data_IF_136908357172
#
_entry.id   IF_136908357172
#
_cell.length_a   1.000
_cell.length_b   1.000
_cell.length_c   1.000
_cell.angle_alpha   90.00
_cell.angle_beta   90.00
_cell.angle_gamma   90.00
#
_symmetry.space_group_name_H-M   'P 1'
#
loop_
_entity.id
_entity.type
_entity.pdbx_description
1 polymer ?
#
# COMPACT_ATOMS: atom_id res chain seq x y z
N UNK A 1 -40.69 -2.87 45.80
CA UNK A 1 -40.35 -3.19 44.15
C UNK A 1 -40.16 -1.63 43.68
N UNK A 2 -38.96 -1.26 44.03
CA UNK A 2 -38.10 0.15 43.61
C UNK A 2 -37.82 0.00 42.40
N UNK A 3 -38.44 1.39 41.50
CA UNK A 3 -38.27 1.61 40.13
C UNK A 3 -36.93 2.01 39.66
N UNK A 4 -35.61 1.71 39.36
CA UNK A 4 -34.41 2.61 38.64
C UNK A 4 -34.41 2.85 38.40
N UNK A 5 -33.89 4.59 38.00
CA UNK A 5 -34.21 5.44 37.01
C UNK A 5 -33.19 4.78 35.88
N UNK A 6 -33.64 4.61 34.21
CA UNK A 6 -33.10 4.26 33.13
C UNK A 6 -32.16 5.00 32.92
N UNK A 7 -30.55 5.09 32.64
CA UNK A 7 -29.58 5.52 32.72
C UNK A 7 -30.03 6.51 31.04
N UNK A 8 -29.66 7.52 31.36
CA UNK A 8 -29.82 8.46 29.73
C UNK A 8 -28.51 8.18 29.25
N UNK A 9 -28.79 7.75 27.55
CA UNK A 9 -27.73 7.80 27.15
C UNK A 9 -26.52 8.80 27.09
N UNK A 10 -25.16 9.42 27.23
CA UNK A 10 -24.52 9.55 27.64
C UNK A 10 -24.30 10.42 25.87
N UNK A 11 -24.16 11.40 25.84
CA UNK A 11 -24.12 12.04 24.05
C UNK A 11 -22.59 12.29 23.87
N UNK A 12 -22.10 11.82 22.78
CA UNK A 12 -20.86 11.84 22.49
C UNK A 12 -20.63 13.20 22.30
N UNK A 13 -19.39 13.51 22.58
CA UNK A 13 -18.76 14.75 22.02
C UNK A 13 -17.79 14.39 21.13
N UNK A 14 -17.75 15.37 20.30
CA UNK A 14 -17.18 15.64 18.91
C UNK A 14 -16.01 16.92 19.27
N UNK A 15 -14.75 16.59 19.52
CA UNK A 15 -13.83 17.78 19.26
C UNK A 15 -13.05 17.82 18.14
N UNK A 16 -13.01 19.10 17.29
CA UNK A 16 -11.64 19.66 16.29
C UNK A 16 -10.87 20.37 17.06
N UNK A 17 -9.36 19.85 16.51
CA UNK A 17 -8.54 20.55 16.95
C UNK A 17 -8.31 21.90 15.58
N UNK A 18 -8.22 23.40 16.22
CA UNK A 18 -8.41 24.46 15.51
C UNK A 18 -7.03 24.83 14.56
N UNK A 19 -5.24 23.77 15.34
CA UNK A 19 -4.39 23.77 15.17
C UNK A 19 -3.65 22.40 14.67
N UNK A 20 -3.95 21.70 14.29
CA UNK A 20 -3.25 20.19 14.71
C UNK A 20 -1.64 20.76 13.74
N UNK A 21 -1.03 19.81 14.95
CA UNK A 21 0.91 19.42 14.56
C UNK A 21 1.27 18.96 12.81
N UNK A 22 0.42 18.22 12.98
CA UNK A 22 0.97 16.92 12.06
C UNK A 22 2.03 16.45 11.89
N UNK A 23 2.38 15.83 12.80
CA UNK A 23 3.89 14.95 13.56
C UNK A 23 3.53 13.87 12.69
N UNK A 24 2.56 13.17 12.38
CA UNK A 24 2.08 12.26 12.27
C UNK A 24 1.78 11.48 10.12
N UNK A 25 1.49 12.78 9.87
CA UNK A 25 1.29 12.95 8.36
C UNK A 25 1.70 12.02 7.41
N UNK A 26 3.33 12.09 7.71
CA UNK A 26 3.39 10.92 7.34
C UNK A 26 2.89 9.13 7.01
N UNK A 27 2.28 9.15 8.08
CA UNK A 27 0.75 7.53 7.97
C UNK A 27 0.15 8.19 7.02
N UNK A 28 -0.89 9.20 7.20
CA UNK A 28 -2.60 9.11 6.55
C UNK A 28 -1.97 10.53 5.70
N UNK A 29 -1.16 11.08 5.26
CA UNK A 29 -1.49 12.67 4.27
C UNK A 29 -2.14 13.84 5.13
N UNK A 30 -3.10 13.66 6.12
CA UNK A 30 -3.37 14.73 7.07
C UNK A 30 -2.75 15.52 7.66
N UNK A 31 -2.77 16.54 8.04
CA UNK A 31 -2.52 17.95 9.25
C UNK A 31 -3.01 16.73 10.75
N UNK A 32 -4.23 16.13 10.60
CA UNK A 32 -5.01 15.84 11.87
C UNK A 32 -3.79 14.51 12.09
N UNK A 33 -3.16 14.59 13.64
CA UNK A 33 -2.70 13.47 13.74
C UNK A 33 -3.41 12.31 14.85
N UNK A 34 -4.62 12.88 15.30
CA UNK A 34 -5.89 11.92 15.29
C UNK A 34 -6.04 10.62 14.24
N UNK A 35 -6.22 11.58 13.11
CA UNK A 35 -6.94 10.90 11.65
C UNK A 35 -6.02 10.04 11.65
N UNK A 36 -4.61 10.35 12.00
CA UNK A 36 -3.54 9.61 11.00
C UNK A 36 -3.25 8.11 12.10
N UNK A 37 -3.09 8.30 12.95
CA UNK A 37 -3.31 7.30 13.70
C UNK A 37 -4.37 6.75 13.74
N UNK A 38 -5.70 7.52 13.48
CA UNK A 38 -6.87 6.01 13.26
C UNK A 38 -6.78 5.49 12.25
N UNK A 39 -6.22 6.05 11.42
CA UNK A 39 -5.76 5.66 9.72
C UNK A 39 -5.18 3.94 10.36
N UNK A 40 -3.98 4.54 10.73
CA UNK A 40 -2.42 3.64 10.88
C UNK A 40 -3.12 2.61 11.59
N UNK A 41 -4.33 2.67 12.95
CA UNK A 41 -4.81 1.62 13.75
C UNK A 41 -5.82 0.62 12.74
N UNK A 42 -6.35 1.27 11.99
CA UNK A 42 -7.31 0.61 11.03
C UNK A 42 -6.33 -0.57 9.99
N UNK A 43 -5.48 0.20 9.80
CA UNK A 43 -4.53 -0.68 8.54
C UNK A 43 -4.31 -1.47 9.45
N UNK A 44 -3.60 -1.64 10.68
CA UNK A 44 -2.76 -2.55 11.63
C UNK A 44 -3.91 -3.50 11.55
N UNK A 45 -5.10 -3.04 12.07
CA UNK A 45 -6.08 -3.87 12.94
C UNK A 45 -6.97 -5.22 11.39
N UNK A 46 -6.34 -4.38 10.42
CA UNK A 46 -6.84 -5.19 9.20
C UNK A 46 -5.76 -6.11 8.75
N UNK A 47 -4.46 -6.67 9.19
CA UNK A 47 -3.88 -7.59 9.23
C UNK A 47 -4.00 -8.80 10.12
N UNK A 48 -3.73 -9.34 9.11
CA UNK A 48 -4.44 -10.76 9.79
C UNK A 48 -3.08 -11.58 11.23
N UNK A 49 -1.70 -10.94 10.90
CA UNK A 49 -1.18 -10.83 11.81
C UNK A 49 -0.92 -10.05 13.38
N UNK A 50 -2.22 -8.80 13.09
CA UNK A 50 -2.19 -7.98 14.17
C UNK A 50 -3.31 -9.02 15.72
N UNK A 51 -3.80 -10.35 14.92
CA UNK A 51 -4.29 -11.16 15.34
C UNK A 51 -3.73 -12.56 16.60
N UNK A 52 -2.73 -12.17 15.96
CA UNK A 52 -1.81 -13.72 16.66
C UNK A 52 -1.08 -13.23 17.89
N UNK A 53 -0.96 -11.99 18.14
CA UNK A 53 -0.17 -11.24 18.96
C UNK A 53 1.46 -11.84 19.22
N UNK A 54 2.45 -11.15 20.24
CA UNK A 54 3.62 -11.34 20.57
C UNK A 54 4.24 -10.88 19.58
N UNK A 55 5.70 -11.22 19.34
CA UNK A 55 6.52 -10.28 18.39
C UNK A 55 6.36 -10.20 17.00
N UNK A 56 5.28 -11.41 16.61
CA UNK A 56 5.05 -11.26 15.15
C UNK A 56 4.04 -10.03 15.07
N UNK A 57 3.00 -9.73 15.90
CA UNK A 57 1.89 -8.66 15.80
C UNK A 57 2.67 -7.42 15.70
N UNK A 58 4.12 -6.26 16.92
CA UNK A 58 4.66 -5.89 16.83
C UNK A 58 5.26 -5.20 15.16
N UNK A 59 5.83 -6.10 15.14
CA UNK A 59 6.59 -6.23 14.05
C UNK A 59 6.07 -5.93 12.40
N UNK A 60 4.64 -6.98 12.53
CA UNK A 60 3.89 -6.57 11.27
C UNK A 60 3.66 -4.80 11.56
N UNK A 61 3.02 -4.53 12.69
CA UNK A 61 2.51 -3.58 13.02
C UNK A 61 3.51 -2.17 12.43
N UNK A 62 4.68 -2.58 13.03
CA UNK A 62 5.98 -1.29 12.44
C UNK A 62 6.18 -1.23 11.22
N UNK A 63 5.56 -2.52 10.37
CA UNK A 63 6.60 -3.06 9.00
C UNK A 63 4.88 -2.01 8.30
N UNK A 64 3.57 -2.28 8.99
CA UNK A 64 2.64 -1.47 8.06
C UNK A 64 2.70 0.10 8.06
N UNK A 65 3.46 0.50 9.52
CA UNK A 65 3.26 1.68 9.37
C UNK A 65 4.55 2.53 9.18
N UNK A 66 5.77 2.09 8.58
CA UNK A 66 6.48 1.62 7.95
C UNK A 66 6.13 1.99 6.58
N UNK A 67 5.40 0.88 5.87
CA UNK A 67 5.26 1.06 4.23
C UNK A 67 4.12 2.04 3.93
N UNK A 68 3.39 2.52 5.41
CA UNK A 68 2.42 3.61 5.20
C UNK A 68 3.20 4.71 4.48
N UNK A 69 4.37 5.11 5.44
CA UNK A 69 5.23 6.37 5.60
C UNK A 69 6.27 6.28 4.31
N UNK A 70 6.65 5.30 3.84
CA UNK A 70 7.71 4.89 3.07
C UNK A 70 6.56 5.13 1.19
N UNK A 71 5.44 4.72 1.15
CA UNK A 71 4.55 5.16 0.24
C UNK A 71 4.03 7.23 0.11
N UNK A 72 4.44 7.77 1.14
CA UNK A 72 4.29 9.01 1.23
C UNK A 72 3.11 9.75 0.91
N UNK A 73 1.64 9.45 1.53
CA UNK A 73 0.66 10.09 1.39
C UNK A 73 0.89 11.62 1.17
N UNK A 74 0.51 12.01 -0.17
CA UNK A 74 0.37 14.11 -0.11
C UNK A 74 -0.83 14.13 0.92
N UNK A 75 -2.05 13.56 1.05
CA UNK A 75 -3.27 13.89 1.56
C UNK A 75 -3.97 12.81 1.84
N UNK A 76 -5.18 13.19 2.88
CA UNK A 76 -5.94 12.52 3.08
C UNK A 76 -6.56 10.99 2.47
N UNK A 77 -6.60 11.56 1.02
CA UNK A 77 -7.44 10.49 -0.01
C UNK A 77 -6.06 9.42 -0.23
N UNK A 78 -5.22 10.29 -0.29
CA UNK A 78 -4.05 9.12 -0.35
C UNK A 78 -3.71 8.18 0.56
N UNK A 79 -4.02 8.43 1.48
CA UNK A 79 -3.77 7.57 3.09
C UNK A 79 -4.92 6.72 3.10
N UNK A 80 -6.51 7.11 2.52
CA UNK A 80 -6.96 5.97 2.68
C UNK A 80 -6.61 4.49 1.67
N UNK A 81 -6.51 5.36 0.49
CA UNK A 81 -6.05 4.80 -0.80
C UNK A 81 -5.14 3.48 -0.52
N UNK A 82 -3.78 4.19 0.02
CA UNK A 82 -2.39 3.62 0.74
C UNK A 82 -3.04 2.22 2.08
N UNK A 83 -3.77 2.74 2.86
CA UNK A 83 -4.76 1.78 3.65
C UNK A 83 -5.26 0.47 3.45
N UNK A 84 -5.96 0.95 2.31
CA UNK A 84 -7.03 -0.10 1.75
C UNK A 84 -5.65 -1.23 0.78
N UNK A 85 -5.02 -0.43 0.33
CA UNK A 85 -3.78 -1.09 -0.82
C UNK A 85 -3.00 -2.01 0.01
N UNK A 86 -2.67 -1.70 1.03
CA UNK A 86 -1.77 -2.41 2.17
C UNK A 86 -2.73 -4.02 2.87
N UNK A 87 -4.09 -3.45 2.91
CA UNK A 87 -4.41 -4.82 3.33
C UNK A 87 -5.16 -5.44 1.94
N UNK A 88 -5.72 -5.37 1.36
CA UNK A 88 -5.68 -5.79 -0.01
C UNK A 88 -4.86 -7.12 -0.40
N UNK A 89 -3.13 -5.84 -0.38
CA UNK A 89 -2.04 -7.00 -0.39
C UNK A 89 -2.23 -7.77 0.46
N UNK A 90 -2.28 -7.85 1.72
CA UNK A 90 -1.78 -8.51 2.48
C UNK A 90 -2.64 -9.89 2.79
N UNK A 91 -3.89 -9.43 2.43
CA UNK A 91 -5.24 -10.57 2.47
C UNK A 91 -4.90 -11.35 0.93
N UNK A 92 -4.64 -10.48 -0.36
CA UNK A 92 -4.37 -12.02 -0.90
C UNK A 92 -3.10 -12.65 -0.86
N UNK A 93 -2.09 -12.58 -0.79
CA UNK A 93 -0.88 -13.05 -0.42
C UNK A 93 -1.36 -14.18 0.87
N UNK A 94 -1.74 -13.76 1.99
CA UNK A 94 -2.55 -14.98 3.01
C UNK A 94 -3.10 -15.71 2.58
N UNK A 95 -4.21 -15.32 1.51
CA UNK A 95 -5.24 -16.38 0.84
C UNK A 95 -4.62 -17.15 -0.32
N UNK A 96 -3.34 -16.82 -0.88
CA UNK A 96 -2.35 -17.58 -1.67
C UNK A 96 -1.91 -18.88 -1.05
N UNK A 97 -0.79 -18.47 0.46
CA UNK A 97 -0.39 -19.39 1.39
C UNK A 97 -1.49 -20.03 1.83
N UNK A 98 -2.99 -19.66 2.20
CA UNK A 98 -3.52 -20.54 3.02
C UNK A 98 -4.01 -21.05 1.96
N UNK A 99 -4.48 -21.32 0.56
CA UNK A 99 -4.78 -22.19 -0.55
C UNK A 99 -3.88 -23.00 -1.15
N UNK A 100 -2.81 -22.97 -0.68
CA UNK A 100 -1.01 -23.51 -1.02
C UNK A 100 -0.88 -24.72 0.25
N UNK A 101 -1.62 -24.43 1.44
CA UNK A 101 -0.96 -24.79 2.33
C UNK A 101 -2.42 -26.11 2.71
N UNK A 102 -3.85 -25.99 1.35
CA UNK A 102 -4.38 -27.15 1.48
C UNK A 102 -3.91 -28.33 0.90
N UNK A 103 -3.75 -29.65 1.93
CA UNK A 103 -4.10 -31.19 1.19
C UNK A 103 -4.89 -31.13 0.29
N UNK A 104 -4.36 -31.72 -1.12
CA UNK A 104 -4.66 -32.26 -2.20
C UNK A 104 -6.26 -32.87 -2.01
N UNK A 105 -6.23 -33.28 -1.02
CA UNK A 105 -8.14 -33.96 -1.05
C UNK A 105 -9.04 -32.91 -0.65
N UNK A 106 -8.64 -31.66 -0.46
CA UNK A 106 -9.58 -30.46 -0.13
C UNK A 106 -9.95 -29.22 -1.67
N UNK A 107 -9.70 -30.03 -2.62
CA UNK A 107 -9.67 -29.19 -3.69
C UNK A 107 -11.13 -28.15 -3.57
N UNK A 108 -11.84 -28.17 -3.33
CA UNK A 108 -13.09 -26.87 -3.30
C UNK A 108 -12.43 -25.85 -2.09
N UNK A 109 -11.61 -26.13 -1.31
CA UNK A 109 -11.42 -25.12 -0.27
C UNK A 109 -10.06 -24.46 -0.62
N UNK A 110 -9.11 -25.08 -1.43
CA UNK A 110 -7.73 -24.66 -2.07
C UNK A 110 -8.37 -23.86 -3.20
N UNK A 111 -9.58 -23.98 -4.45
CA UNK A 111 -9.96 -23.21 -5.21
C UNK A 111 -10.72 -21.96 -4.92
N UNK A 112 -11.25 -22.09 -3.44
CA UNK A 112 -12.03 -21.07 -2.81
C UNK A 112 -10.84 -20.12 -2.74
N UNK A 113 -9.91 -20.31 -1.58
CA UNK A 113 -8.64 -19.28 -1.37
C UNK A 113 -8.12 -18.96 -2.34
N UNK A 114 -8.15 -19.65 -3.38
CA UNK A 114 -7.31 -18.96 -4.63
C UNK A 114 -8.15 -17.92 -5.71
N UNK A 115 -9.51 -18.09 -6.08
CA UNK A 115 -10.30 -17.68 -6.39
C UNK A 115 -10.13 -15.60 -5.39
N UNK A 116 -10.39 -15.97 -3.99
CA UNK A 116 -10.24 -14.73 -3.50
C UNK A 116 -8.90 -14.05 -3.17
N UNK A 117 -7.75 -14.72 -3.48
CA UNK A 117 -6.78 -14.38 -3.47
C UNK A 117 -6.19 -13.48 -5.05
N UNK A 118 -6.83 -14.06 -6.12
CA UNK A 118 -7.07 -13.14 -7.39
C UNK A 118 -7.82 -12.16 -6.69
N UNK A 119 -8.89 -12.24 -6.16
CA UNK A 119 -10.01 -10.84 -6.17
C UNK A 119 -9.00 -9.73 -5.52
N UNK A 120 -8.43 -10.10 -4.40
CA UNK A 120 -8.09 -8.95 -3.70
C UNK A 120 -6.53 -8.31 -4.02
N UNK A 121 -5.96 -9.35 -5.08
CA UNK A 121 -4.39 -9.35 -5.89
C UNK A 121 -5.18 -7.79 -7.58
N UNK A 122 -6.17 -7.89 -7.51
CA UNK A 122 -7.35 -7.39 -8.83
C UNK A 122 -7.32 -5.87 -7.85
N UNK A 123 -7.75 -6.19 -7.02
CA UNK A 123 -8.04 -4.97 -5.99
C UNK A 123 -7.00 -4.04 -5.62
N UNK A 124 -5.53 -4.96 -5.09
CA UNK A 124 -4.28 -4.15 -5.58
C UNK A 124 -3.96 -3.15 -6.48
N UNK A 125 -3.90 -3.88 -7.41
CA UNK A 125 -3.54 -3.28 -8.94
C UNK A 125 -4.38 -1.89 -9.23
N UNK A 126 -5.92 -2.20 -9.08
CA UNK A 126 -6.28 -0.87 -9.37
C UNK A 126 -6.46 0.59 -8.21
N UNK A 127 -6.08 0.01 -6.53
CA UNK A 127 -5.66 1.35 -5.72
C UNK A 127 -4.30 1.61 -6.20
N UNK A 128 -3.27 0.92 -6.83
CA UNK A 128 -2.03 1.47 -7.34
C UNK A 128 -1.90 2.14 -8.71
N UNK A 129 -3.15 2.13 -9.75
CA UNK A 129 -3.37 2.74 -10.49
C UNK A 129 -4.60 4.18 -10.27
N UNK A 130 -5.08 3.98 -9.45
CA UNK A 130 -5.47 5.35 -8.90
C UNK A 130 -4.91 5.89 -8.16
N UNK A 131 -4.09 5.41 -6.67
CA UNK A 131 -2.80 6.39 -6.72
C UNK A 131 -2.40 7.42 -7.41
N UNK A 132 -1.60 6.20 -8.71
CA UNK A 132 -1.05 7.10 -9.65
C UNK A 132 -1.77 7.66 -10.66
N UNK A 133 -2.92 7.55 -10.51
CA UNK A 133 -3.73 8.72 -11.22
C UNK A 133 -3.94 10.00 -10.74
N UNK A 134 -4.01 9.72 -9.09
CA UNK A 134 -4.97 10.86 -7.93
C UNK A 134 -3.05 11.60 -8.28
N UNK A 135 -1.95 11.06 -8.71
CA UNK A 135 -0.66 11.72 -8.10
C UNK A 135 -0.32 12.32 -9.71
N UNK A 136 -1.43 12.43 -11.00
CA UNK A 136 -1.01 13.06 -12.30
C UNK A 136 -0.08 11.98 -13.06
N UNK A 137 0.06 11.10 -12.98
CA UNK A 137 0.95 9.86 -13.12
C UNK A 137 0.03 8.90 -14.15
N UNK A 138 0.12 9.10 -15.49
CA UNK A 138 -1.13 8.57 -16.59
C UNK A 138 -1.67 9.14 -16.82
N UNK A 139 -1.71 10.81 -17.00
CA UNK A 139 -2.42 11.41 -17.16
C UNK A 139 -1.98 12.12 -18.70
N UNK A 140 -2.51 11.81 -20.01
CA UNK A 140 -2.54 11.89 -20.92
C UNK A 140 -2.56 13.51 -21.34
N UNK A 141 -1.75 14.07 -21.88
CA UNK A 141 -2.21 15.59 -22.27
C UNK A 141 -2.27 15.81 -23.69
N UNK A 142 -3.77 15.80 -24.23
CA UNK A 142 -4.16 16.26 -25.33
C UNK A 142 -4.14 17.58 -25.44
N UNK A 143 -3.06 17.93 -26.25
CA UNK A 143 -2.84 19.46 -26.61
C UNK A 143 -3.84 19.62 -28.18
N UNK A 144 -4.83 20.10 -28.17
CA UNK A 144 -5.39 20.59 -29.55
C UNK A 144 -4.89 21.95 -30.07
N UNK A 145 -4.08 22.19 -30.75
CA UNK A 145 -3.56 23.37 -31.75
C UNK A 145 -4.50 23.53 -33.04
N UNK A 146 -5.62 24.73 -33.13
CA UNK A 146 -6.28 24.91 -34.16
C UNK A 146 -4.79 25.71 -35.38
N UNK A 147 -4.32 25.01 -36.30
CA UNK A 147 -3.74 26.03 -37.01
C UNK A 147 -4.51 26.36 -38.81
N UNK A 148 -4.49 27.95 -38.40
CA UNK A 148 -5.57 27.77 -40.04
C UNK A 148 -4.00 27.87 -40.75
N UNK A 149 -3.90 27.56 -42.38
CA UNK A 149 -2.93 27.54 -43.39
C UNK A 149 -3.79 28.77 -44.25
N UNK A 150 -3.04 29.01 -45.01
CA UNK A 150 -3.09 30.26 -46.12
C UNK A 150 -2.09 29.43 -46.97
N UNK A 151 -3.11 29.68 -47.97
CA UNK A 151 -2.43 28.31 -48.98
C UNK A 151 -1.48 28.61 -49.80
N UNK A 152 -0.26 29.78 -49.65
CA UNK A 152 0.70 29.74 -50.65
C UNK A 152 2.18 29.58 -49.87
N UNK A 153 2.03 28.88 -48.43
CA UNK A 153 3.39 28.88 -47.45
C UNK A 153 3.25 27.64 -47.01
N UNK A 154 3.19 26.66 -46.79
CA UNK A 154 3.01 25.65 -45.69
C UNK A 154 4.06 24.38 -45.80
N UNK A 155 5.17 24.33 -45.02
CA UNK A 155 5.94 23.01 -44.65
C UNK A 155 5.61 23.41 -42.75
N UNK A 156 5.03 22.53 -42.02
CA UNK A 156 4.63 22.32 -40.73
C UNK A 156 5.55 21.13 -40.10
N UNK A 157 6.95 21.51 -39.45
CA UNK A 157 7.37 20.56 -39.46
C UNK A 157 7.36 20.71 -37.59
N UNK A 158 6.89 19.79 -37.36
CA UNK A 158 6.96 19.78 -35.55
C UNK A 158 7.06 18.46 -34.45
N UNK A 159 8.66 18.60 -34.85
CA UNK A 159 9.41 17.23 -33.81
C UNK A 159 8.82 17.38 -32.51
N UNK A 160 7.23 16.69 -32.10
CA UNK A 160 7.28 16.79 -30.46
C UNK A 160 8.51 15.67 -29.69
N UNK A 161 9.39 15.90 -29.82
CA UNK A 161 10.63 15.13 -28.55
C UNK A 161 9.67 15.05 -27.67
N UNK A 162 9.25 14.04 -27.33
CA UNK A 162 9.08 13.63 -25.97
C UNK A 162 9.92 12.94 -25.01
N UNK A 163 11.01 13.40 -24.37
CA UNK A 163 11.84 12.63 -23.93
C UNK A 163 11.01 12.07 -22.74
N UNK A 164 11.32 10.57 -22.61
CA UNK A 164 10.77 10.10 -21.28
C UNK A 164 12.09 10.54 -20.52
N UNK A 165 11.46 10.92 -19.23
CA UNK A 165 11.94 10.73 -17.50
C UNK A 165 12.71 9.69 -17.26
N UNK A 166 13.73 9.25 -18.00
CA UNK A 166 14.27 8.03 -17.73
C UNK A 166 15.11 7.99 -17.57
N UNK A 167 16.41 8.68 -17.27
CA UNK A 167 18.08 8.45 -17.29
C UNK A 167 18.50 9.20 -16.13
N UNK A 168 18.89 9.33 -14.87
CA UNK A 168 19.94 9.36 -14.11
C UNK A 168 19.28 8.47 -12.90
N UNK A 169 19.07 7.16 -12.60
CA UNK A 169 19.55 6.46 -11.19
C UNK A 169 20.96 5.43 -11.92
N UNK A 170 21.93 5.10 -11.82
CA UNK A 170 22.75 4.64 -11.94
C UNK A 170 22.36 3.20 -11.41
N UNK A 171 22.14 2.45 -12.11
CA UNK A 171 21.86 0.72 -11.59
C UNK A 171 22.99 0.21 -11.57
N UNK A 172 22.92 -0.10 -9.89
CA UNK A 172 24.40 -1.34 -10.08
C UNK A 172 24.36 -2.11 -10.31
N UNK A 173 25.52 -2.96 -11.12
CA UNK A 173 25.51 -4.21 -11.75
C UNK A 173 25.08 -5.33 -11.21
N UNK A 174 24.41 -6.51 -11.83
CA UNK A 174 24.05 -7.42 -11.62
C UNK A 174 25.17 -8.16 -10.30
N UNK A 175 26.20 -7.72 -9.97
CA UNK A 175 27.73 -8.69 -9.57
C UNK A 175 28.11 -8.42 -8.30
N UNK A 176 26.76 -7.46 -7.51
CA UNK A 176 27.21 -6.73 -6.11
C UNK A 176 26.13 -7.66 -5.30
N UNK A 177 25.21 -8.44 -5.73
CA UNK A 177 24.60 -9.48 -4.95
C UNK A 177 25.15 -10.27 -3.77
N UNK A 178 25.73 -9.69 -3.02
CA UNK A 178 26.35 -10.64 -1.68
C UNK A 178 25.97 -11.78 -1.58
N UNK A 179 26.20 -13.25 -2.06
CA UNK A 179 26.23 -14.20 -1.53
C UNK A 179 25.64 -14.49 -0.25
N UNK A 180 24.55 -14.86 0.05
CA UNK A 180 24.19 -15.21 1.63
C UNK A 180 25.11 -16.07 2.07
N UNK A 181 26.25 -15.85 3.03
CA UNK A 181 27.27 -16.54 3.58
C UNK A 181 26.74 -17.62 4.69
N UNK A 182 26.12 -18.65 4.22
CA UNK A 182 25.84 -19.86 5.14
C UNK A 182 26.55 -19.90 6.03
N UNK A 183 25.80 -19.43 7.65
CA UNK A 183 26.48 -19.69 8.56
C UNK A 183 27.34 -20.92 9.25
N UNK A 184 28.33 -21.18 9.10
CA UNK A 184 29.46 -22.57 9.04
C UNK A 184 29.33 -23.02 10.54
N UNK A 185 28.57 -24.15 9.91
CA UNK A 185 28.48 -25.14 11.66
C UNK A 185 29.63 -26.19 10.52
N UNK A 186 30.88 -25.32 11.69
CA UNK A 186 32.52 -26.56 11.27
C UNK A 186 32.35 -27.82 12.18
N UNK A 187 32.82 -28.23 11.34
CA UNK A 187 33.92 -29.32 11.98
C UNK A 187 33.05 -30.96 12.43
N UNK A 188 33.28 -31.79 11.16
CA UNK A 188 33.51 -33.40 11.23
C UNK A 188 34.64 -33.74 11.51
N UNK A 189 35.05 -34.27 13.12
CA UNK A 189 36.02 -35.60 13.56
C UNK A 189 35.76 -36.71 13.03
N UNK A 190 36.01 -36.99 12.08
CA UNK A 190 36.55 -38.70 11.99
C UNK A 190 37.71 -38.53 12.04
N UNK A 191 37.78 -39.69 13.65
CA UNK A 191 39.41 -40.63 13.80
C UNK A 191 38.55 -41.83 13.72
N UNK A 192 39.23 -42.48 12.85
CA UNK A 192 39.26 -43.85 12.47
C UNK A 192 40.44 -44.62 11.95
#
# INVERSE_FOLDING_TARGET
MANKPAKKPAGTTVTLDPNPKGELKALGGSQDDKWNLWLANLTVGASPYASTGGANAEASSTALCRAMASLAPADPVEGIIIAQLLAANEASLMLYRKGWAQPPEYFQARTKYLQLADKASRTALMLTERLDHHRGRGQQQIVVKHVTVNADQAMVAETITTVPALQSRAQPTLDQIIQPELVGGGGGQETK
#
